data_IF_434127662559
#
_entry.id   IF_434127662559
#
_cell.length_a   1.000
_cell.length_b   1.000
_cell.length_c   1.000
_cell.angle_alpha   90.00
_cell.angle_beta   90.00
_cell.angle_gamma   90.00
#
_symmetry.space_group_name_H-M   'P 1'
#
loop_
_entity.id
_entity.type
_entity.pdbx_description
1 polymer ?
#
# COMPACT_ATOMS: atom_id res chain seq x y z
N UNK A 1 4.19 -35.50 35.15
CA UNK A 1 4.57 -34.87 33.64
C UNK A 1 3.47 -34.17 33.41
N UNK A 2 3.77 -32.98 33.68
CA UNK A 2 2.63 -31.92 33.28
C UNK A 2 2.88 -31.45 32.35
N UNK A 3 2.53 -31.23 31.31
CA UNK A 3 2.69 -30.27 29.38
C UNK A 3 2.45 -29.32 29.66
N UNK A 4 3.87 -28.44 30.13
CA UNK A 4 4.04 -27.13 30.38
C UNK A 4 3.23 -26.09 29.37
N UNK A 5 2.25 -25.92 29.15
CA UNK A 5 1.68 -24.71 28.03
C UNK A 5 2.35 -24.19 27.77
N UNK A 6 3.13 -24.01 26.25
CA UNK A 6 4.27 -22.57 25.76
C UNK A 6 3.09 -21.26 26.20
N UNK A 7 4.01 -20.10 26.35
CA UNK A 7 3.13 -19.02 26.37
C UNK A 7 2.74 -18.54 25.15
N UNK A 8 1.28 -17.98 24.99
CA UNK A 8 0.93 -17.49 23.57
C UNK A 8 1.20 -16.50 23.38
N UNK A 9 2.41 -16.30 22.69
CA UNK A 9 3.09 -15.12 22.02
C UNK A 9 3.52 -15.39 20.88
N UNK A 10 2.41 -15.66 20.02
CA UNK A 10 2.19 -15.83 18.08
C UNK A 10 1.76 -15.62 17.65
N UNK A 11 0.69 -14.49 17.89
CA UNK A 11 -0.62 -14.48 17.84
C UNK A 11 -1.02 -13.74 16.12
N UNK A 12 -1.00 -14.13 14.98
CA UNK A 12 -1.00 -13.48 13.47
C UNK A 12 -0.03 -12.96 12.66
N UNK A 13 0.49 -13.36 12.55
CA UNK A 13 1.69 -12.72 10.99
C UNK A 13 0.48 -13.07 10.35
N UNK A 14 -0.75 -12.69 9.52
CA UNK A 14 -1.41 -12.58 8.81
C UNK A 14 -1.06 -12.07 7.70
N UNK A 15 -1.36 -11.84 6.48
CA UNK A 15 -1.75 -11.01 5.49
C UNK A 15 -2.51 -10.19 5.48
N UNK A 16 -2.42 -8.75 5.57
CA UNK A 16 -3.67 -8.23 5.89
C UNK A 16 -4.11 -7.41 4.58
N UNK A 17 -5.67 -7.41 4.52
CA UNK A 17 -5.86 -7.12 3.04
C UNK A 17 -6.97 -6.09 3.26
N UNK A 18 -6.50 -4.88 2.57
CA UNK A 18 -7.76 -3.72 2.60
C UNK A 18 -7.47 -3.32 1.37
N UNK A 19 -9.03 -2.72 1.36
CA UNK A 19 -9.53 -2.59 -0.08
C UNK A 19 -9.72 -0.64 0.18
N UNK A 20 -9.96 -0.06 -1.09
CA UNK A 20 -9.60 1.29 -1.01
C UNK A 20 -10.80 1.74 -2.43
N UNK A 21 -11.91 2.43 -2.41
CA UNK A 21 -12.37 2.85 -3.25
C UNK A 21 -11.97 4.59 -3.66
N UNK A 22 -11.77 4.85 -4.75
CA UNK A 22 -11.24 6.26 -4.76
C UNK A 22 -12.38 7.32 -4.90
N UNK A 23 -12.78 8.22 -5.23
CA UNK A 23 -13.70 8.88 -5.81
C UNK A 23 -13.62 9.00 -7.37
N UNK A 24 -14.46 9.33 -7.88
CA UNK A 24 -14.23 9.84 -8.97
C UNK A 24 -13.87 11.22 -10.08
N UNK A 25 -13.05 10.91 -10.83
CA UNK A 25 -11.89 12.07 -11.06
C UNK A 25 -12.91 13.06 -12.13
N UNK A 26 -12.69 14.47 -11.61
CA UNK A 26 -13.25 15.49 -12.65
C UNK A 26 -13.34 15.28 -14.27
N UNK A 27 -12.59 14.61 -15.15
CA UNK A 27 -12.85 14.01 -16.11
C UNK A 27 -14.23 12.69 -16.29
N UNK A 28 -14.31 12.16 -15.16
CA UNK A 28 -15.35 10.97 -15.12
C UNK A 28 -16.50 11.67 -15.08
N UNK A 29 -16.24 13.22 -14.05
CA UNK A 29 -17.75 13.55 -13.75
C UNK A 29 -18.23 14.32 -14.99
N UNK A 30 -17.37 14.81 -15.25
CA UNK A 30 -17.23 15.81 -17.02
C UNK A 30 -17.86 14.48 -17.69
N UNK A 31 -17.44 13.78 -18.01
CA UNK A 31 -17.82 12.60 -19.24
C UNK A 31 -19.66 11.79 -18.51
N UNK A 32 -20.37 12.61 -17.30
CA UNK A 32 -20.83 12.27 -17.15
C UNK A 32 -21.31 10.63 -15.88
N UNK A 33 -20.48 10.32 -15.67
CA UNK A 33 -20.01 9.41 -14.22
C UNK A 33 -20.50 9.56 -13.41
N UNK A 34 -21.86 9.43 -12.38
CA UNK A 34 -22.09 10.35 -11.56
C UNK A 34 -21.81 9.43 -10.29
N UNK A 35 -21.23 9.78 -9.35
CA UNK A 35 -20.91 9.14 -8.08
C UNK A 35 -22.81 8.52 -7.73
N UNK A 36 -22.60 7.42 -8.18
CA UNK A 36 -23.66 6.92 -7.66
C UNK A 36 -24.81 6.59 -6.05
N UNK A 37 -25.48 7.64 -5.70
CA UNK A 37 -25.86 7.31 -4.84
C UNK A 37 -27.57 6.77 -4.35
N UNK A 38 -27.23 5.28 -4.66
CA UNK A 38 -29.48 4.81 -4.81
C UNK A 38 -29.14 4.46 -3.20
N UNK A 39 -29.99 5.59 -2.94
CA UNK A 39 -31.02 5.74 -2.00
C UNK A 39 -32.21 3.76 -2.40
N UNK A 40 -31.70 3.18 -2.20
CA UNK A 40 -32.34 2.20 -2.05
C UNK A 40 -33.40 1.83 -0.92
N UNK A 41 -34.91 1.73 -0.60
CA UNK A 41 -35.81 1.70 0.15
C UNK A 41 -34.98 0.29 1.11
N UNK A 42 -34.92 0.45 2.09
CA UNK A 42 -34.04 -0.32 2.88
C UNK A 42 -34.94 -1.54 3.00
N UNK A 43 -34.90 -2.87 2.42
CA UNK A 43 -34.86 -4.49 2.71
C UNK A 43 -33.84 -4.91 3.81
N UNK A 44 -34.38 -6.03 4.69
CA UNK A 44 -33.60 -6.31 5.67
C UNK A 44 -32.54 -7.42 5.27
N UNK A 45 -31.56 -7.48 5.83
CA UNK A 45 -30.40 -8.30 5.40
C UNK A 45 -31.11 -9.55 4.94
N UNK A 46 -31.97 -10.00 5.94
CA UNK A 46 -32.30 -11.52 5.64
C UNK A 46 -33.20 -11.92 4.46
N UNK A 47 -34.04 -10.83 4.26
CA UNK A 47 -35.20 -11.02 2.96
C UNK A 47 -34.38 -11.33 1.82
N UNK A 48 -33.18 -10.58 1.58
CA UNK A 48 -31.79 -10.79 0.63
C UNK A 48 -31.72 -12.60 0.63
N UNK A 49 -31.75 -13.61 1.26
CA UNK A 49 -31.52 -15.12 1.10
C UNK A 49 -32.53 -15.82 0.56
N UNK A 50 -34.01 -14.96 0.63
CA UNK A 50 -34.97 -15.91 0.39
C UNK A 50 -35.09 -16.03 -0.96
N UNK A 51 -34.67 -16.83 -1.77
CA UNK A 51 -34.34 -17.47 -2.94
C UNK A 51 -35.90 -17.54 -3.76
N UNK A 52 -36.60 -16.73 -4.48
CA UNK A 52 -37.45 -16.56 -5.39
C UNK A 52 -37.47 -15.18 -6.28
N UNK A 53 -37.37 -14.79 -6.84
CA UNK A 53 -37.05 -13.81 -7.75
C UNK A 53 -38.56 -13.39 -8.22
N UNK A 54 -39.34 -12.94 -7.89
CA UNK A 54 -40.75 -11.79 -8.15
C UNK A 54 -40.66 -11.58 -9.82
N UNK A 55 -41.12 -12.08 -10.64
CA UNK A 55 -41.31 -11.30 -11.65
C UNK A 55 -42.60 -9.57 -11.85
N UNK A 56 -41.80 -9.03 -11.57
CA UNK A 56 -42.56 -7.33 -11.67
C UNK A 56 -41.78 -6.68 -10.64
N UNK A 57 -40.78 -6.38 -11.19
CA UNK A 57 -40.07 -4.60 -10.97
C UNK A 57 -39.34 -3.83 -12.12
N UNK A 58 -40.43 -2.79 -12.76
CA UNK A 58 -40.19 -1.92 -13.63
C UNK A 58 -38.80 -1.79 -13.71
N UNK A 59 -37.96 -1.57 -15.08
CA UNK A 59 -36.87 -0.80 -15.54
C UNK A 59 -36.91 0.68 -15.29
N UNK A 60 -35.88 1.09 -14.73
CA UNK A 60 -35.43 2.12 -14.29
C UNK A 60 -33.91 2.41 -14.39
N UNK A 61 -34.54 3.73 -15.89
CA UNK A 61 -33.77 4.43 -16.32
C UNK A 61 -32.58 5.08 -15.50
N UNK A 62 -31.90 4.63 -14.66
CA UNK A 62 -30.40 5.54 -13.92
C UNK A 62 -29.61 4.80 -13.90
N UNK A 63 -28.18 5.13 -13.77
CA UNK A 63 -27.14 4.52 -14.24
C UNK A 63 -26.75 3.50 -12.59
N UNK A 64 -26.04 2.39 -12.90
CA UNK A 64 -25.99 1.53 -11.39
C UNK A 64 -25.10 2.14 -10.30
N UNK A 65 -25.36 2.25 -9.28
CA UNK A 65 -24.27 2.04 -8.63
C UNK A 65 -23.88 0.74 -8.56
N UNK A 66 -22.32 0.20 -8.59
CA UNK A 66 -22.08 -0.53 -9.15
C UNK A 66 -21.14 -1.42 -7.80
N UNK A 67 -20.63 -0.21 -7.09
CA UNK A 67 -19.76 -0.72 -5.71
C UNK A 67 -20.47 -0.02 -4.49
N UNK A 68 -20.78 -0.41 -3.26
CA UNK A 68 -21.13 -0.14 -2.13
C UNK A 68 -20.20 -0.73 -1.41
N UNK A 69 -19.60 0.51 -0.43
CA UNK A 69 -18.62 0.46 0.60
C UNK A 69 -19.03 0.45 2.21
N UNK A 70 -19.35 -0.56 2.93
CA UNK A 70 -19.35 -0.29 4.32
C UNK A 70 -18.13 -0.89 5.49
N UNK A 71 -17.90 0.34 5.55
CA UNK A 71 -16.12 0.50 6.04
C UNK A 71 -16.17 -0.07 7.70
N UNK A 72 -17.54 0.65 8.23
CA UNK A 72 -17.52 -0.29 9.50
C UNK A 72 -17.68 -1.53 9.91
N UNK A 73 -17.90 -2.60 8.54
CA UNK A 73 -17.83 -3.71 8.51
C UNK A 73 -17.21 -4.45 7.75
N UNK A 74 -15.85 -3.58 7.23
CA UNK A 74 -15.34 -4.25 6.57
C UNK A 74 -15.31 -4.55 4.99
N UNK A 75 -16.61 -4.50 4.85
CA UNK A 75 -17.32 -5.31 3.55
C UNK A 75 -17.64 -4.21 2.24
N UNK A 76 -17.50 -5.07 0.67
CA UNK A 76 -17.86 -4.26 -0.41
C UNK A 76 -18.58 -5.07 -1.06
N UNK A 77 -20.23 -4.60 -1.05
CA UNK A 77 -20.23 -5.09 -2.26
C UNK A 77 -20.26 -4.35 -3.68
N UNK A 78 -20.35 -5.51 -4.49
CA UNK A 78 -20.97 -5.34 -6.07
C UNK A 78 -21.85 -5.70 -6.54
N UNK A 79 -23.05 -4.50 -6.94
CA UNK A 79 -23.77 -5.05 -7.79
C UNK A 79 -23.92 -4.82 -9.18
N UNK A 80 -24.37 -6.33 -9.63
CA UNK A 80 -24.29 -6.98 -11.06
C UNK A 80 -25.51 -6.49 -11.80
N UNK A 81 -25.24 -5.32 -12.42
CA UNK A 81 -26.47 -5.03 -13.35
C UNK A 81 -26.87 -6.72 -14.26
N UNK A 82 -26.29 -7.33 -14.74
CA UNK A 82 -26.06 -8.95 -15.30
C UNK A 82 -26.25 -10.31 -14.68
N UNK A 83 -26.37 -10.46 -13.52
CA UNK A 83 -25.41 -11.42 -12.98
C UNK A 83 -26.38 -11.45 -10.96
N UNK A 84 -25.73 -12.00 -9.94
CA UNK A 84 -25.63 -11.96 -8.89
C UNK A 84 -25.00 -10.77 -8.25
N UNK A 85 -25.28 -10.11 -7.73
CA UNK A 85 -24.78 -9.05 -6.63
C UNK A 85 -23.78 -9.97 -5.49
N UNK A 86 -22.23 -9.16 -5.84
CA UNK A 86 -21.77 -9.62 -4.62
C UNK A 86 -21.36 -9.30 -3.68
N UNK A 87 -20.85 -9.79 -2.52
CA UNK A 87 -20.19 -9.37 -1.54
C UNK A 87 -18.94 -9.92 -0.96
N UNK A 88 -18.19 -9.36 -0.54
CA UNK A 88 -16.22 -9.33 0.03
C UNK A 88 -16.43 -8.64 1.28
N UNK A 89 -15.68 -9.77 1.94
CA UNK A 89 -15.06 -8.74 2.98
C UNK A 89 -13.21 -8.78 3.45
N UNK A 90 -13.21 -8.05 4.06
CA UNK A 90 -11.26 -7.57 4.47
C UNK A 90 -11.32 -7.13 5.31
N UNK A 91 -10.32 -6.86 5.55
CA UNK A 91 -9.34 -6.51 7.42
C UNK A 91 -9.80 -4.64 7.63
N UNK A 92 -10.12 -4.22 6.46
CA UNK A 92 -10.41 -2.94 6.47
C UNK A 92 -11.60 -2.51 4.93
N UNK A 93 -12.46 -1.75 4.84
CA UNK A 93 -12.41 -1.24 3.60
C UNK A 93 -12.80 0.28 3.60
N UNK A 94 -12.36 0.89 2.82
CA UNK A 94 -12.37 2.33 2.62
C UNK A 94 -13.00 2.85 1.41
N UNK A 95 -14.04 4.06 1.82
CA UNK A 95 -14.75 4.37 1.01
C UNK A 95 -14.26 5.93 -0.02
N UNK A 96 -14.53 6.38 -0.87
CA UNK A 96 -14.29 7.81 -1.42
C UNK A 96 -14.37 8.78 -0.91
N UNK A 97 -14.80 9.06 0.95
CA UNK A 97 -14.50 9.93 1.77
C UNK A 97 -13.26 9.63 2.06
N UNK A 98 -12.67 8.49 2.29
CA UNK A 98 -11.57 8.39 3.50
C UNK A 98 -10.26 8.77 2.75
N UNK A 99 -9.49 9.27 3.47
CA UNK A 99 -8.49 10.56 3.33
C UNK A 99 -6.98 8.85 3.64
N UNK A 100 -5.83 9.54 2.96
CA UNK A 100 -4.73 8.49 3.03
C UNK A 100 -3.75 8.37 4.33
N UNK A 101 -4.65 9.79 5.76
CA UNK A 101 -3.79 9.60 6.49
C UNK A 101 -4.40 8.97 7.56
N UNK A 102 -5.37 8.28 7.41
CA UNK A 102 -6.41 7.49 8.38
C UNK A 102 -6.01 5.91 7.49
N UNK A 103 -5.79 5.82 6.79
CA UNK A 103 -5.25 4.80 6.15
C UNK A 103 -4.25 4.47 6.65
N UNK A 104 -3.13 5.28 6.53
CA UNK A 104 -1.78 5.18 7.43
C UNK A 104 -1.86 5.16 8.49
N UNK A 105 -2.40 5.70 9.58
CA UNK A 105 -2.62 5.05 10.76
C UNK A 105 -3.35 3.66 11.43
N UNK A 106 -4.36 3.47 10.69
CA UNK A 106 -5.22 2.00 10.74
C UNK A 106 -3.75 1.03 10.62
N UNK A 107 -3.72 1.11 9.47
CA UNK A 107 -3.14 0.03 9.17
C UNK A 107 -1.47 0.00 8.70
N UNK A 108 -0.80 0.91 8.39
CA UNK A 108 0.63 1.06 8.07
C UNK A 108 1.55 1.69 9.02
N UNK A 109 0.98 2.25 10.45
CA UNK A 109 1.60 2.54 11.55
C UNK A 109 1.91 1.61 12.60
N UNK A 110 0.98 0.74 12.56
CA UNK A 110 1.70 -0.90 13.88
C UNK A 110 2.81 -1.50 12.74
N UNK A 111 2.25 -2.00 11.58
CA UNK A 111 3.69 -2.32 10.31
C UNK A 111 5.02 -1.13 10.62
N UNK A 112 4.96 -0.15 10.50
CA UNK A 112 6.56 0.89 10.97
C UNK A 112 6.96 0.20 12.43
N UNK A 113 6.03 0.22 13.23
CA UNK A 113 6.64 -0.01 15.07
C UNK A 113 6.58 -1.60 14.98
N UNK A 114 6.22 -2.28 14.21
CA UNK A 114 7.10 -3.57 14.12
C UNK A 114 8.31 -3.35 13.26
N UNK A 115 8.65 -2.52 12.37
CA UNK A 115 9.85 -3.02 11.45
C UNK A 115 10.81 -2.09 12.23
N UNK A 116 10.69 -0.98 13.10
CA UNK A 116 11.34 -0.72 14.26
C UNK A 116 12.03 -1.60 15.26
N UNK A 117 10.86 -2.33 15.75
CA UNK A 117 11.49 -3.43 16.79
C UNK A 117 12.06 -4.80 15.83
N UNK A 118 12.49 -4.58 15.01
CA UNK A 118 13.91 -5.38 13.92
C UNK A 118 12.61 -6.46 12.95
N UNK A 119 11.57 -6.45 12.68
CA UNK A 119 10.43 -7.33 11.60
C UNK A 119 10.77 -6.58 10.82
N UNK A 120 10.74 -7.63 9.36
CA UNK A 120 10.42 -6.88 8.00
C UNK A 120 8.85 -6.37 7.78
N UNK A 121 8.97 -5.93 7.19
CA UNK A 121 7.44 -5.47 7.00
C UNK A 121 7.37 -4.85 5.47
N UNK A 122 5.91 -5.02 4.57
CA UNK A 122 5.94 -5.04 3.07
C UNK A 122 4.56 -4.34 3.02
N UNK A 123 4.41 -3.48 2.45
CA UNK A 123 2.92 -2.85 1.73
C UNK A 123 2.74 -2.61 0.36
N UNK A 124 2.08 -3.35 -0.45
CA UNK A 124 1.84 -3.28 -1.80
C UNK A 124 0.33 -2.79 -2.36
N UNK A 125 0.58 -1.57 -2.96
CA UNK A 125 -0.41 -1.48 -3.76
C UNK A 125 -0.68 -2.24 -5.24
N UNK A 126 -2.43 -2.83 -5.11
CA UNK A 126 -2.67 -3.79 -6.55
C UNK A 126 -4.23 -3.28 -6.77
N UNK A 127 -4.04 -3.14 -7.85
CA UNK A 127 -5.45 -2.93 -8.58
C UNK A 127 -5.24 -2.11 -9.91
N UNK A 128 -6.08 -2.32 -11.15
CA UNK A 128 -6.02 -1.56 -12.63
C UNK A 128 -5.30 -0.29 -12.80
N UNK A 129 -5.09 -0.27 -13.90
CA UNK A 129 -4.44 1.33 -14.48
C UNK A 129 -5.16 2.44 -13.99
N UNK A 130 -5.41 3.44 -13.04
CA UNK A 130 -5.87 4.52 -12.67
C UNK A 130 -7.04 4.70 -11.65
N UNK A 131 -6.75 3.07 -10.84
CA UNK A 131 -7.46 3.03 -9.69
C UNK A 131 -6.79 3.90 -8.20
N UNK A 132 -5.75 4.97 -8.61
CA UNK A 132 -5.31 5.63 -7.54
C UNK A 132 -3.82 4.73 -6.75
N UNK A 133 -3.46 3.80 -6.78
CA UNK A 133 -2.38 2.81 -6.46
C UNK A 133 -0.93 3.91 -5.85
N UNK A 134 -0.27 4.92 -6.73
CA UNK A 134 0.22 5.85 -6.69
C UNK A 134 -0.32 6.56 -6.06
N UNK A 135 -1.43 7.19 -6.01
CA UNK A 135 -1.41 8.59 -5.36
C UNK A 135 -1.85 7.89 -3.85
N UNK A 136 -1.95 6.64 -3.70
CA UNK A 136 -2.33 6.19 -2.42
C UNK A 136 -1.16 5.73 -1.63
N UNK A 137 0.35 4.92 -2.15
CA UNK A 137 1.61 4.73 -2.08
C UNK A 137 2.90 6.42 -2.20
N UNK A 138 2.47 7.25 -2.87
CA UNK A 138 3.65 8.34 -3.23
C UNK A 138 2.47 9.57 -2.55
N UNK A 139 1.39 9.65 -3.17
CA UNK A 139 0.57 10.88 -2.57
C UNK A 139 0.99 12.16 -3.62
N UNK A 140 0.78 13.17 -3.71
CA UNK A 140 0.59 14.53 -3.99
C UNK A 140 1.57 15.48 -3.19
N UNK A 141 2.08 17.02 -3.64
CA UNK A 141 2.42 17.79 -2.30
C UNK A 141 1.67 18.48 -1.77
N UNK A 142 0.89 18.26 -1.58
CA UNK A 142 -0.56 18.18 -1.04
C UNK A 142 -0.95 17.49 -0.06
N UNK A 143 -1.05 16.30 -0.44
CA UNK A 143 -1.67 15.03 -0.03
C UNK A 143 -0.61 14.11 0.09
N UNK A 144 -0.07 13.84 1.22
CA UNK A 144 1.33 12.91 1.13
C UNK A 144 0.65 11.37 1.48
N UNK A 145 1.11 10.82 0.71
CA UNK A 145 0.60 8.99 0.54
C UNK A 145 1.42 8.64 1.67
N UNK A 146 1.53 6.89 2.26
CA UNK A 146 1.50 6.21 2.38
C UNK A 146 3.45 5.98 3.00
N UNK A 147 4.08 6.34 1.84
CA UNK A 147 5.25 6.22 1.67
C UNK A 147 6.10 7.67 2.54
N UNK A 148 5.65 8.71 2.43
CA UNK A 148 6.24 9.81 2.93
C UNK A 148 6.41 9.93 4.43
N UNK A 149 4.55 9.43 4.73
CA UNK A 149 4.14 9.11 5.71
C UNK A 149 4.82 7.94 7.28
N UNK A 150 5.21 7.11 6.12
CA UNK A 150 6.34 6.26 6.89
C UNK A 150 7.80 7.05 7.31
N UNK A 151 8.26 7.52 6.38
CA UNK A 151 9.47 8.03 6.37
C UNK A 151 9.51 9.37 7.94
N UNK A 152 8.41 9.94 7.64
CA UNK A 152 8.19 10.71 8.69
C UNK A 152 8.43 10.21 9.96
N UNK A 153 7.44 9.00 10.81
CA UNK A 153 7.26 8.59 11.37
C UNK A 153 8.56 7.33 12.18
N UNK A 154 8.89 6.93 10.93
CA UNK A 154 10.41 6.24 10.96
C UNK A 154 11.56 7.15 12.25
N UNK A 155 11.51 8.60 11.07
CA UNK A 155 12.24 9.08 11.78
C UNK A 155 11.92 10.03 13.08
N UNK A 156 10.86 10.38 13.37
CA UNK A 156 9.93 10.65 14.81
C UNK A 156 10.65 9.30 15.88
N UNK A 157 10.37 8.49 15.23
CA UNK A 157 10.95 7.24 16.26
C UNK A 157 12.50 7.32 16.47
N UNK A 158 13.35 7.48 15.78
CA UNK A 158 14.80 7.55 15.91
C UNK A 158 15.11 9.04 16.74
N UNK A 159 14.44 9.99 16.76
CA UNK A 159 14.50 11.25 17.23
C UNK A 159 14.03 11.08 19.13
N UNK A 160 12.97 10.56 19.03
CA UNK A 160 12.40 10.33 20.30
C UNK A 160 12.80 9.38 21.05
N UNK A 161 13.76 8.23 20.45
CA UNK A 161 14.43 7.33 21.14
C UNK A 161 15.86 7.47 21.46
N UNK A 162 16.26 8.30 20.49
CA UNK A 162 18.10 8.81 21.19
C UNK A 162 18.58 8.74 21.99
N UNK A 163 18.95 7.69 21.96
CA UNK A 163 20.08 7.34 23.53
C UNK A 163 21.43 7.43 23.00
N UNK A 164 23.14 7.10 23.69
CA UNK A 164 24.44 7.45 23.87
C UNK A 164 24.22 5.72 23.49
N UNK A 165 23.34 4.64 23.67
CA UNK A 165 23.70 3.19 23.67
C UNK A 165 23.11 2.81 22.39
N UNK A 166 22.56 3.65 21.71
CA UNK A 166 21.72 2.99 20.06
C UNK A 166 21.90 3.83 19.51
N UNK A 167 22.48 3.35 18.11
CA UNK A 167 22.63 3.98 17.13
C UNK A 167 21.78 3.54 15.82
N UNK A 168 21.36 4.38 15.13
CA UNK A 168 20.37 3.75 13.73
C UNK A 168 20.68 4.36 12.31
N UNK A 169 21.02 3.72 11.62
CA UNK A 169 21.71 3.40 10.26
C UNK A 169 20.10 3.21 9.58
N UNK A 170 19.65 4.84 8.52
CA UNK A 170 18.48 4.58 7.99
C UNK A 170 19.27 4.81 6.31
N UNK A 171 19.20 3.68 5.51
CA UNK A 171 19.18 3.68 4.40
C UNK A 171 18.29 3.53 2.80
N UNK A 172 17.52 4.15 2.39
CA UNK A 172 17.06 3.88 0.92
C UNK A 172 17.49 3.40 -0.54
N UNK A 173 16.50 2.55 -0.58
CA UNK A 173 16.97 2.10 -1.98
C UNK A 173 15.34 2.23 -3.13
N UNK A 174 15.70 2.21 -4.33
CA UNK A 174 14.44 2.34 -5.04
C UNK A 174 14.98 1.51 -6.67
N UNK A 175 14.06 0.20 -7.10
CA UNK A 175 14.20 0.05 -7.84
C UNK A 175 12.97 -0.46 -9.02
N UNK A 176 12.97 -0.47 -9.98
CA UNK A 176 11.99 -0.65 -11.09
C UNK A 176 12.00 -1.65 -11.30
N UNK A 177 10.53 -2.69 -11.53
CA UNK A 177 10.61 -4.04 -12.67
C UNK A 177 10.18 -3.79 -13.80
N UNK A 178 10.80 -3.75 -14.90
CA UNK A 178 10.00 -3.40 -16.32
C UNK A 178 10.18 -4.48 -17.00
N UNK A 179 9.77 -5.17 -18.03
CA UNK A 179 9.74 -6.54 -18.99
C UNK A 179 10.63 -7.40 -18.17
N UNK A 180 10.60 -8.08 -16.90
CA UNK A 180 11.99 -8.72 -16.54
C UNK A 180 12.71 -8.50 -16.23
N UNK A 181 13.27 -7.21 -16.34
CA UNK A 181 14.52 -6.72 -16.33
C UNK A 181 14.09 -5.83 -14.81
N UNK A 182 15.43 -5.73 -13.98
CA UNK A 182 15.30 -4.84 -13.14
C UNK A 182 16.71 -3.50 -13.11
N UNK A 183 16.03 -2.55 -12.73
CA UNK A 183 16.78 -1.41 -13.08
C UNK A 183 16.72 -0.24 -11.49
N UNK A 184 17.61 0.15 -11.43
CA UNK A 184 18.13 0.97 -10.37
C UNK A 184 17.81 2.37 -10.54
N UNK A 185 16.48 3.13 -9.70
CA UNK A 185 16.34 4.34 -10.22
C UNK A 185 17.01 5.07 -9.57
N UNK A 186 18.03 5.07 -8.59
CA UNK A 186 19.13 5.88 -8.17
C UNK A 186 19.95 5.88 -8.24
N UNK A 187 20.71 5.19 -8.96
CA UNK A 187 21.95 5.09 -9.88
C UNK A 187 21.86 5.81 -11.71
N UNK A 188 22.79 6.66 -11.61
CA UNK A 188 23.31 7.44 -13.13
C UNK A 188 23.28 6.97 -14.12
N UNK A 189 24.06 5.54 -13.56
CA UNK A 189 24.12 4.37 -14.50
C UNK A 189 23.11 3.80 -14.65
N UNK A 190 22.66 3.28 -15.83
CA UNK A 190 20.98 2.39 -15.95
C UNK A 190 21.65 1.09 -16.45
N UNK A 191 22.72 0.61 -15.01
CA UNK A 191 22.82 -0.95 -15.21
C UNK A 191 21.78 -1.75 -15.11
N UNK A 192 21.51 -2.76 -15.15
CA UNK A 192 20.69 -3.87 -15.16
C UNK A 192 21.28 -4.52 -14.18
N UNK A 193 19.74 -4.67 -13.11
CA UNK A 193 20.53 -5.49 -11.72
C UNK A 193 20.29 -7.05 -11.89
N UNK A 194 20.68 -7.52 -11.49
CA UNK A 194 20.65 -8.90 -11.29
C UNK A 194 20.04 -9.25 -9.94
N UNK A 195 18.91 -10.36 -9.83
CA UNK A 195 18.65 -10.71 -8.57
C UNK A 195 19.40 -11.97 -8.14
N UNK A 196 19.66 -11.98 -7.22
CA UNK A 196 20.33 -13.25 -6.50
C UNK A 196 19.61 -13.84 -5.14
N UNK A 197 19.91 -15.02 -5.11
CA UNK A 197 19.23 -15.93 -4.21
C UNK A 197 20.28 -16.48 -3.21
N UNK A 198 20.24 -16.34 -2.14
CA UNK A 198 20.65 -16.69 -0.67
C UNK A 198 19.77 -18.09 0.44
N UNK A 199 20.19 -19.10 0.47
CA UNK A 199 19.81 -20.06 1.44
C UNK A 199 19.16 -19.90 2.68
N UNK A 200 19.59 -18.57 3.49
CA UNK A 200 19.00 -18.29 4.78
C UNK A 200 18.42 -17.25 4.42
N UNK A 201 18.59 -16.08 3.62
CA UNK A 201 18.53 -14.61 3.63
C UNK A 201 16.94 -14.25 2.44
N UNK A 202 16.92 -15.53 1.48
CA UNK A 202 15.85 -15.40 0.58
C UNK A 202 16.80 -14.42 -0.47
N UNK A 203 15.82 -13.80 -1.20
CA UNK A 203 16.42 -12.99 -2.87
C UNK A 203 16.71 -11.32 -2.09
N UNK A 204 18.27 -11.56 -3.19
CA UNK A 204 18.52 -9.82 -2.67
C UNK A 204 18.91 -9.32 -4.07
N UNK A 205 19.61 -7.89 -4.14
CA UNK A 205 19.82 -7.56 -5.41
C UNK A 205 21.42 -6.39 -4.68
N UNK A 206 22.25 -7.30 -4.83
CA UNK A 206 23.73 -7.08 -4.73
C UNK A 206 24.22 -5.65 -4.87
N UNK A 207 23.63 -5.28 -5.87
CA UNK A 207 24.33 -4.32 -7.29
C UNK A 207 23.07 -3.06 -6.76
N UNK A 208 21.99 -3.18 -6.08
CA UNK A 208 21.41 -2.06 -5.99
C UNK A 208 21.65 -0.72 -5.12
N UNK A 209 21.79 0.54 -5.60
CA UNK A 209 22.30 1.52 -4.59
C UNK A 209 21.46 1.48 -3.26
N UNK A 210 22.34 2.03 -2.65
CA UNK A 210 21.87 2.48 -1.26
C UNK A 210 21.92 3.51 -0.93
N UNK A 211 21.18 4.62 -0.45
CA UNK A 211 21.45 5.69 0.04
C UNK A 211 21.25 6.21 1.22
N UNK A 212 22.67 6.41 2.05
CA UNK A 212 21.93 6.55 3.47
C UNK A 212 21.58 8.05 4.14
N UNK A 213 20.53 8.04 4.31
CA UNK A 213 19.75 9.08 4.65
C UNK A 213 19.83 9.89 6.13
N UNK A 214 20.04 10.98 6.44
CA UNK A 214 20.04 11.89 7.45
C UNK A 214 18.56 12.47 8.24
N UNK A 215 17.68 12.76 7.12
CA UNK A 215 16.79 13.39 8.03
C UNK A 215 15.27 12.30 6.98
N UNK A 216 14.04 12.68 7.37
CA UNK A 216 12.67 12.29 6.78
C UNK A 216 13.01 13.44 5.23
N UNK A 217 13.29 14.17 5.60
CA UNK A 217 13.47 15.11 3.83
C UNK A 217 14.21 14.47 2.89
N UNK A 218 15.55 13.97 3.57
CA UNK A 218 16.80 13.47 2.43
C UNK A 218 15.81 11.79 2.17
N UNK A 219 15.17 11.28 2.97
CA UNK A 219 14.39 10.24 2.05
C UNK A 219 13.06 10.66 1.34
N UNK A 220 12.56 11.47 1.60
CA UNK A 220 11.92 11.93 0.35
C UNK A 220 12.18 12.60 -0.37
N UNK A 221 13.67 13.13 -0.59
CA UNK A 221 14.21 14.05 -1.90
C UNK A 221 15.02 12.64 -2.61
N UNK A 222 15.36 11.79 -2.22
CA UNK A 222 15.61 10.07 -2.42
C UNK A 222 14.55 9.64 -3.48
N UNK A 223 13.27 9.54 -3.13
CA UNK A 223 12.38 9.53 -3.67
C UNK A 223 11.54 9.90 -4.50
N UNK A 224 11.87 11.44 -4.76
CA UNK A 224 11.60 12.30 -5.52
C UNK A 224 13.20 12.06 -6.78
N UNK A 225 14.25 12.02 -6.38
CA UNK A 225 14.74 11.72 -7.35
C UNK A 225 14.46 10.32 -8.59
N UNK A 226 14.25 8.64 -7.70
CA UNK A 226 14.07 8.33 -7.90
C UNK A 226 12.44 8.12 -9.22
N UNK A 227 11.44 8.81 -8.63
CA UNK A 227 10.25 9.26 -9.39
C UNK A 227 10.64 10.35 -10.82
N UNK A 228 11.85 10.86 -10.47
CA UNK A 228 12.13 11.45 -11.79
C UNK A 228 12.84 10.72 -13.08
N UNK A 229 13.70 9.90 -12.38
CA UNK A 229 14.47 8.74 -13.37
C UNK A 229 13.31 8.08 -13.84
N UNK A 230 12.46 7.35 -13.05
CA UNK A 230 11.28 6.57 -13.82
C UNK A 230 10.48 7.20 -14.36
N UNK A 231 10.28 8.76 -14.23
CA UNK A 231 9.75 9.33 -14.96
C UNK A 231 10.54 9.81 -16.75
N UNK A 232 11.32 9.92 -16.92
CA UNK A 232 12.27 9.75 -17.72
C UNK A 232 12.91 8.75 -18.97
N UNK A 233 12.78 7.71 -17.80
CA UNK A 233 12.35 6.22 -18.73
C UNK A 233 11.33 5.82 -19.04
N UNK A 234 10.29 6.21 -19.42
CA UNK A 234 8.96 6.52 -19.81
C UNK A 234 8.77 6.73 -20.34
N UNK A 235 9.19 8.01 -20.97
CA UNK A 235 9.67 8.99 -22.23
C UNK A 235 10.62 8.55 -23.38
N UNK A 236 11.80 7.91 -22.66
CA UNK A 236 12.59 7.01 -23.56
C UNK A 236 11.93 5.51 -24.10
N UNK A 237 11.15 4.72 -23.57
CA UNK A 237 10.45 3.72 -23.78
C UNK A 237 9.61 3.74 -23.78
N UNK A 238 8.20 3.44 -24.88
CA UNK A 238 7.39 4.04 -25.42
C UNK A 238 6.03 3.50 -23.80
N UNK A 239 5.32 4.83 -24.01
CA UNK A 239 4.44 5.23 -22.82
C UNK A 239 3.35 4.10 -21.93
N UNK A 240 4.47 3.32 -21.21
CA UNK A 240 3.19 2.79 -20.54
C UNK A 240 3.25 2.24 -18.62
N UNK A 241 2.84 2.80 -18.23
CA UNK A 241 3.27 3.29 -16.75
C UNK A 241 2.48 2.16 -16.09
N UNK A 242 1.76 1.23 -16.68
CA UNK A 242 1.07 0.44 -16.14
C UNK A 242 1.71 -1.41 -15.90
N UNK A 243 2.72 -1.08 -16.96
CA UNK A 243 3.80 -2.16 -17.10
C UNK A 243 5.50 -2.38 -16.03
N UNK A 244 5.45 -0.95 -15.43
CA UNK A 244 6.71 -0.82 -14.92
C UNK A 244 5.99 -1.20 -13.07
N UNK A 245 6.52 -2.15 -12.20
CA UNK A 245 6.28 -1.94 -10.82
C UNK A 245 7.69 -1.19 -9.90
N UNK A 246 7.22 -0.59 -9.24
CA UNK A 246 8.47 0.03 -8.44
C UNK A 246 8.60 -0.19 -6.95
N UNK A 247 9.41 -0.65 -6.55
CA UNK A 247 9.86 -0.76 -5.61
C UNK A 247 10.69 -0.35 -4.72
N UNK A 248 10.50 0.84 -3.64
CA UNK A 248 11.18 1.35 -2.67
C UNK A 248 11.20 0.64 -1.17
N UNK A 249 12.61 0.41 -0.84
CA UNK A 249 13.33 -0.31 0.20
C UNK A 249 14.00 0.75 1.13
N UNK A 250 13.29 0.82 2.83
CA UNK A 250 13.62 1.37 3.96
C UNK A 250 14.84 0.37 4.16
N UNK A 251 16.02 0.57 4.80
CA UNK A 251 16.49 -0.52 5.79
C UNK A 251 17.20 0.37 6.59
N UNK A 252 16.36 -0.17 7.81
CA UNK A 252 17.29 0.44 9.09
C UNK A 252 17.04 -1.03 9.74
N UNK A 253 19.12 -0.19 10.72
CA UNK A 253 20.14 -0.87 10.84
C UNK A 253 19.81 -0.11 12.03
N UNK A 254 20.20 -0.96 13.36
CA UNK A 254 20.03 -0.52 14.95
C UNK A 254 21.32 -1.31 15.65
N UNK A 255 21.94 -0.34 15.83
CA UNK A 255 23.54 -1.29 16.69
C UNK A 255 23.33 -0.07 18.20
N UNK A 256 23.09 -1.51 19.15
CA UNK A 256 23.05 -1.85 20.28
C UNK A 256 24.82 -1.75 21.28
N UNK A 257 25.09 -0.30 21.37
CA UNK A 257 26.60 -0.19 22.41
C UNK A 257 26.67 -1.25 23.28
N UNK A 258 25.87 -1.18 24.27
CA UNK A 258 25.63 -1.79 25.30
C UNK A 258 25.73 -3.28 25.63
N UNK A 259 25.15 -4.16 24.18
CA UNK A 259 24.92 -5.72 24.14
C UNK A 259 25.56 -6.32 22.78
N UNK A 260 26.45 -5.40 21.94
CA UNK A 260 27.43 -5.68 20.67
C UNK A 260 26.43 -6.23 19.82
N UNK A 261 24.40 -5.61 19.94
CA UNK A 261 23.99 -6.50 18.13
C UNK A 261 23.70 -5.68 18.09
N UNK A 262 23.57 -6.18 16.46
CA UNK A 262 23.11 -4.92 15.28
C UNK A 262 21.92 -5.88 15.17
N UNK A 263 20.80 -4.88 14.82
CA UNK A 263 19.50 -5.52 14.24
C UNK A 263 18.35 -4.83 12.81
#
# INVERSE_FOLDING_TARGET
MEKSARPRTALNECVKVVVRCRPLSEKEKNEGYDEVRKVRPEQKWYERLSTKPTPDSKTFNSPLQVVKVWAERGAVQVYNPKGQDKLFTYDAAYDCTADTQTIYDEMVRPLVASVLDGFNGCVFAYGQTGTGKTHTMEGTAEHEGIIPRAFRHIWAHIENNASPDITHLVSCSYVELYLEDVRDLLSKDCKKLTIRGQELNGFYIPEMTSVVCKSAAEMVRTMRAGNRNRAAGRTDMNEHSSRSHAVFLVTVETAHRTTNRIR
#
